data_IF_907049175777
#
_entry.id   IF_907049175777
#
_cell.length_a   1.000
_cell.length_b   1.000
_cell.length_c   1.000
_cell.angle_alpha   90.00
_cell.angle_beta   90.00
_cell.angle_gamma   90.00
#
_symmetry.space_group_name_H-M   'P 1'
#
loop_
_entity.id
_entity.type
_entity.pdbx_description
1 polymer ?
#
# COMPACT_ATOMS: atom_id res chain seq x y z
N UNK A 1 29.77 -48.69 35.77
CA UNK A 1 30.25 -47.23 34.95
C UNK A 1 31.61 -46.98 35.39
N UNK A 2 32.03 -46.44 36.34
CA UNK A 2 33.27 -46.04 36.86
C UNK A 2 34.31 -46.56 36.70
N UNK A 3 34.67 -47.80 36.46
CA UNK A 3 35.65 -49.16 35.82
C UNK A 3 35.88 -48.38 34.39
N UNK A 4 34.88 -48.41 33.74
CA UNK A 4 34.81 -48.11 31.97
C UNK A 4 35.22 -46.51 32.27
N UNK A 5 34.83 -45.51 32.93
CA UNK A 5 34.84 -44.06 32.48
C UNK A 5 36.80 -44.00 33.42
N UNK A 6 37.28 -44.59 34.29
CA UNK A 6 38.35 -44.86 33.91
C UNK A 6 39.76 -45.14 33.03
N UNK A 7 38.82 -46.07 32.17
CA UNK A 7 39.47 -47.01 31.31
C UNK A 7 39.28 -45.89 30.19
N UNK A 8 38.29 -45.07 29.82
CA UNK A 8 38.09 -44.01 29.08
C UNK A 8 38.97 -42.71 29.13
N UNK A 9 39.41 -42.30 30.98
CA UNK A 9 40.14 -41.46 30.83
C UNK A 9 41.43 -41.55 30.79
N UNK A 10 41.84 -42.70 31.37
CA UNK A 10 43.10 -43.61 30.31
C UNK A 10 43.39 -43.34 28.95
N UNK A 11 42.81 -43.92 27.95
CA UNK A 11 42.25 -43.72 26.55
C UNK A 11 42.63 -41.99 26.20
N UNK A 12 41.86 -41.38 26.76
CA UNK A 12 41.95 -40.32 26.21
C UNK A 12 43.88 -39.52 26.63
N UNK A 13 44.23 -39.53 28.00
CA UNK A 13 45.60 -39.15 28.31
C UNK A 13 46.84 -39.72 27.24
N UNK A 14 45.86 -41.31 26.45
CA UNK A 14 47.48 -41.51 25.47
C UNK A 14 47.10 -41.06 24.37
N UNK A 15 45.53 -39.95 24.34
CA UNK A 15 44.96 -39.74 22.92
C UNK A 15 44.78 -40.60 22.14
N UNK A 16 44.09 -41.45 22.62
CA UNK A 16 43.26 -42.50 21.87
C UNK A 16 41.80 -42.03 21.92
N UNK A 17 41.20 -41.09 21.64
CA UNK A 17 40.11 -40.10 21.43
C UNK A 17 38.94 -41.31 20.85
N UNK A 18 38.96 -41.92 19.91
CA UNK A 18 38.09 -42.74 19.14
C UNK A 18 37.81 -44.17 20.26
N UNK A 19 39.03 -44.65 20.56
CA UNK A 19 39.16 -45.65 21.84
C UNK A 19 38.44 -45.49 23.21
N UNK A 20 38.60 -44.27 23.11
CA UNK A 20 37.33 -43.35 24.43
C UNK A 20 36.10 -43.11 24.24
N UNK A 21 35.93 -43.05 23.41
CA UNK A 21 34.66 -42.89 22.69
C UNK A 21 33.90 -44.27 22.34
N UNK A 22 34.36 -44.85 21.91
CA UNK A 22 33.83 -46.32 22.14
C UNK A 22 33.22 -46.73 23.07
N UNK A 23 34.45 -46.95 24.42
CA UNK A 23 34.03 -47.49 26.10
C UNK A 23 32.76 -46.37 26.35
N UNK A 24 32.33 -44.89 26.16
CA UNK A 24 31.87 -44.71 26.80
C UNK A 24 30.29 -44.64 25.58
N UNK A 25 30.17 -45.33 25.04
CA UNK A 25 28.82 -45.03 24.24
C UNK A 25 28.71 -46.63 24.07
N UNK A 26 29.45 -47.41 25.30
CA UNK A 26 29.08 -48.62 25.05
C UNK A 26 28.54 -48.89 26.77
N UNK A 27 28.41 -48.26 27.70
CA UNK A 27 28.00 -47.96 28.68
C UNK A 27 27.14 -46.58 28.90
N UNK A 28 27.09 -45.99 28.41
CA UNK A 28 25.78 -44.64 28.13
C UNK A 28 25.86 -43.61 26.52
N UNK A 29 25.65 -44.71 26.10
CA UNK A 29 24.84 -44.53 24.68
C UNK A 29 24.03 -42.91 24.49
N UNK A 30 23.29 -42.70 25.16
CA UNK A 30 21.99 -41.42 25.40
C UNK A 30 23.21 -40.38 26.01
N UNK A 31 24.27 -40.45 26.55
CA UNK A 31 25.34 -39.06 27.28
C UNK A 31 24.36 -39.19 28.45
N UNK A 32 23.59 -39.63 29.52
CA UNK A 32 22.87 -38.92 30.87
C UNK A 32 23.56 -38.34 31.49
N UNK A 33 24.94 -39.41 31.65
CA UNK A 33 25.47 -38.93 32.90
C UNK A 33 26.78 -38.35 32.55
N UNK A 34 27.10 -36.90 33.15
CA UNK A 34 27.19 -35.71 32.92
C UNK A 34 29.22 -35.92 33.11
N UNK A 35 29.98 -37.12 34.01
CA UNK A 35 31.15 -37.84 33.79
C UNK A 35 31.34 -38.68 32.22
N UNK A 36 30.27 -38.90 31.70
CA UNK A 36 30.18 -39.30 30.31
C UNK A 36 30.46 -38.13 29.25
N UNK A 37 29.40 -37.50 29.26
CA UNK A 37 29.71 -36.36 29.10
C UNK A 37 30.90 -35.54 28.83
N UNK A 38 31.52 -35.39 30.17
CA UNK A 38 32.52 -34.66 30.36
C UNK A 38 34.12 -35.63 29.47
N UNK A 39 34.40 -36.94 29.57
CA UNK A 39 35.07 -37.30 29.01
C UNK A 39 34.48 -37.93 27.43
N UNK A 40 33.16 -37.94 26.84
CA UNK A 40 33.47 -37.48 25.30
C UNK A 40 33.66 -36.36 25.06
N UNK A 41 33.56 -35.40 25.41
CA UNK A 41 33.55 -34.15 25.09
C UNK A 41 35.33 -34.14 24.73
N UNK A 42 35.99 -34.24 26.23
CA UNK A 42 37.41 -34.13 25.74
C UNK A 42 37.78 -35.02 24.85
N UNK A 43 37.20 -36.63 24.79
CA UNK A 43 37.83 -37.51 23.40
C UNK A 43 37.52 -36.86 22.12
N UNK A 44 36.73 -36.17 21.98
CA UNK A 44 35.94 -35.75 20.70
C UNK A 44 36.85 -34.45 20.60
N UNK A 45 37.83 -33.74 21.48
CA UNK A 45 38.41 -32.20 21.19
C UNK A 45 39.49 -33.02 21.02
N UNK A 46 40.36 -34.10 21.40
CA UNK A 46 41.44 -35.13 20.29
C UNK A 46 41.09 -35.29 19.38
N UNK A 47 40.05 -36.16 18.72
CA UNK A 47 40.22 -36.42 17.41
C UNK A 47 39.74 -34.92 16.74
N UNK A 48 38.99 -34.01 17.09
CA UNK A 48 38.83 -32.62 16.22
C UNK A 48 40.42 -31.99 16.11
N UNK A 49 41.55 -32.02 17.30
CA UNK A 49 42.44 -31.83 17.02
C UNK A 49 43.33 -32.30 16.23
N UNK A 50 43.28 -33.38 16.09
CA UNK A 50 44.01 -34.96 15.32
C UNK A 50 43.39 -34.36 14.04
N UNK A 51 42.34 -34.42 13.46
CA UNK A 51 41.59 -33.91 12.35
C UNK A 51 41.82 -32.57 11.36
N UNK A 52 41.89 -31.86 12.46
CA UNK A 52 41.66 -30.29 11.77
C UNK A 52 40.23 -29.72 11.75
N UNK A 53 39.05 -30.84 12.30
CA UNK A 53 37.66 -30.46 12.04
C UNK A 53 37.02 -29.65 12.99
N UNK A 54 36.90 -28.59 12.40
CA UNK A 54 35.65 -27.20 12.96
C UNK A 54 34.70 -27.69 12.97
N UNK A 55 33.64 -29.06 13.05
CA UNK A 55 32.65 -29.35 12.99
C UNK A 55 32.73 -30.18 14.57
N UNK A 56 33.74 -31.23 14.68
CA UNK A 56 33.93 -31.75 15.76
C UNK A 56 34.41 -30.94 16.86
N UNK A 57 35.42 -29.42 16.61
CA UNK A 57 35.47 -28.87 17.94
C UNK A 57 33.98 -28.15 18.51
N UNK A 58 33.18 -27.80 17.73
CA UNK A 58 31.54 -27.77 17.95
C UNK A 58 30.91 -28.94 19.18
N UNK A 59 31.49 -29.87 18.37
CA UNK A 59 30.32 -30.81 18.88
C UNK A 59 30.73 -31.30 20.40
N UNK A 60 32.47 -30.77 20.60
CA UNK A 60 33.01 -31.02 21.91
C UNK A 60 32.70 -30.40 22.39
N UNK A 61 32.52 -29.13 22.36
CA UNK A 61 32.40 -27.50 23.03
C UNK A 61 30.59 -28.04 23.67
N UNK A 62 29.82 -28.68 22.70
CA UNK A 62 28.44 -29.07 23.09
C UNK A 62 28.33 -29.85 24.04
N UNK A 63 28.96 -30.86 24.24
CA UNK A 63 28.79 -31.99 24.86
C UNK A 63 29.66 -31.52 26.52
N UNK A 64 31.05 -30.92 26.39
CA UNK A 64 31.53 -30.09 27.81
C UNK A 64 30.25 -28.99 28.36
N UNK A 65 29.89 -28.40 27.22
CA UNK A 65 29.17 -27.24 27.98
C UNK A 65 27.77 -27.90 28.44
N UNK A 66 27.06 -29.09 27.96
CA UNK A 66 26.12 -29.89 28.53
C UNK A 66 26.46 -30.36 30.20
N UNK A 67 27.81 -30.95 29.71
CA UNK A 67 28.67 -31.93 30.68
C UNK A 67 28.27 -30.57 32.20
N UNK A 68 28.79 -29.48 32.14
CA UNK A 68 28.71 -28.44 33.24
C UNK A 68 27.19 -27.67 33.30
N UNK A 69 26.59 -28.24 33.09
CA UNK A 69 25.36 -27.70 32.49
C UNK A 69 24.48 -28.93 33.97
N UNK A 70 24.93 -30.11 33.56
CA UNK A 70 24.28 -31.38 34.27
C UNK A 70 24.91 -31.23 35.82
N UNK A 71 25.99 -30.74 35.93
CA UNK A 71 26.43 -31.05 37.37
C UNK A 71 27.74 -29.51 37.40
N UNK A 72 27.13 -28.27 37.63
CA UNK A 72 27.98 -27.12 37.81
C UNK A 72 28.83 -27.57 39.02
N UNK A 73 29.39 -28.55 39.63
CA UNK A 73 29.97 -28.58 40.87
C UNK A 73 31.53 -29.27 40.23
N UNK A 74 31.18 -30.13 38.94
CA UNK A 74 32.43 -30.46 38.17
C UNK A 74 33.69 -29.62 37.51
N UNK A 75 34.48 -29.30 38.28
CA UNK A 75 36.02 -28.35 38.05
C UNK A 75 36.22 -28.63 37.15
N UNK A 76 36.48 -30.00 37.14
CA UNK A 76 37.30 -30.99 35.88
C UNK A 76 36.47 -30.67 34.22
N UNK A 77 35.19 -31.15 34.06
CA UNK A 77 34.41 -30.30 33.30
C UNK A 77 34.56 -28.80 32.47
N UNK A 78 34.11 -27.75 34.28
CA UNK A 78 34.65 -26.61 33.50
C UNK A 78 35.64 -26.00 32.91
N UNK A 79 37.22 -26.69 33.66
CA UNK A 79 38.14 -26.59 32.82
C UNK A 79 38.53 -26.55 31.82
N UNK A 80 38.02 -28.09 31.54
CA UNK A 80 37.74 -28.56 30.12
C UNK A 80 37.51 -28.22 29.45
N UNK A 81 36.49 -27.30 29.43
CA UNK A 81 35.22 -26.78 28.73
C UNK A 81 36.35 -25.11 28.03
N UNK A 82 36.53 -24.21 29.47
CA UNK A 82 37.65 -22.95 29.06
C UNK A 82 38.66 -23.44 28.44
N UNK A 83 39.32 -24.29 28.37
CA UNK A 83 40.89 -24.79 27.38
C UNK A 83 40.33 -24.78 26.09
N UNK A 84 39.21 -25.68 25.91
CA UNK A 84 38.80 -25.81 24.36
C UNK A 84 38.28 -24.70 23.60
N UNK A 85 37.09 -23.92 24.78
CA UNK A 85 36.67 -22.52 24.74
C UNK A 85 38.09 -21.73 23.80
N UNK A 86 39.03 -21.42 24.48
CA UNK A 86 40.59 -20.83 24.62
C UNK A 86 40.92 -21.30 23.09
N UNK A 87 41.63 -22.32 22.87
CA UNK A 87 41.69 -23.10 21.98
C UNK A 87 40.63 -22.77 20.59
N UNK A 88 39.56 -23.07 20.55
CA UNK A 88 38.32 -22.71 19.62
C UNK A 88 38.89 -21.17 19.08
N UNK A 89 38.88 -20.26 20.35
CA UNK A 89 39.12 -18.63 19.98
C UNK A 89 40.40 -18.55 18.90
N UNK A 90 41.38 -19.23 19.79
CA UNK A 90 42.76 -18.69 18.89
C UNK A 90 42.96 -19.16 17.03
N UNK A 91 42.13 -20.38 16.86
CA UNK A 91 41.74 -21.01 15.71
C UNK A 91 40.93 -20.06 14.98
N UNK A 92 39.96 -18.94 15.48
CA UNK A 92 38.91 -18.55 14.60
C UNK A 92 37.53 -19.57 14.41
N UNK A 93 37.11 -20.60 15.43
CA UNK A 93 36.05 -21.47 15.37
C UNK A 93 35.01 -20.79 16.40
N UNK A 94 33.58 -20.44 15.63
CA UNK A 94 32.43 -20.03 16.47
C UNK A 94 32.33 -21.39 17.50
N UNK A 95 31.79 -21.41 18.57
CA UNK A 95 31.00 -21.99 19.47
C UNK A 95 29.94 -22.53 18.27
N UNK A 96 28.76 -21.88 18.00
CA UNK A 96 27.92 -22.38 17.48
C UNK A 96 28.08 -21.82 16.10
N UNK A 97 27.13 -22.55 14.93
CA UNK A 97 27.05 -22.26 13.08
C UNK A 97 25.88 -21.08 13.41
N UNK A 98 25.26 -20.43 14.15
CA UNK A 98 24.54 -19.44 14.25
C UNK A 98 24.44 -18.92 14.94
N UNK A 99 23.96 -17.37 15.06
CA UNK A 99 24.35 -16.53 16.30
C UNK A 99 23.43 -17.03 17.29
N UNK A 100 23.55 -17.27 18.07
CA UNK A 100 22.38 -17.07 19.26
C UNK A 100 21.67 -16.02 19.35
N UNK A 101 19.92 -16.32 19.33
CA UNK A 101 19.02 -15.32 19.22
C UNK A 101 18.93 -14.93 20.38
N UNK A 102 18.91 -15.79 21.36
CA UNK A 102 18.69 -15.50 23.02
C UNK A 102 20.02 -16.46 24.02
N UNK A 103 20.19 -14.90 24.77
CA UNK A 103 21.37 -15.50 25.55
C UNK A 103 20.50 -15.36 27.50
N UNK A 104 20.41 -16.79 28.06
CA UNK A 104 19.70 -16.95 29.14
C UNK A 104 18.30 -15.76 29.20
N UNK A 105 17.30 -16.10 28.04
CA UNK A 105 15.72 -15.27 27.95
C UNK A 105 16.44 -13.97 27.58
N UNK A 106 17.32 -13.30 27.53
CA UNK A 106 17.62 -11.91 26.87
C UNK A 106 17.53 -12.04 25.37
N UNK A 107 17.59 -10.74 24.50
CA UNK A 107 17.95 -11.02 23.08
C UNK A 107 19.31 -11.13 23.22
N UNK A 108 19.63 -11.49 22.02
CA UNK A 108 21.19 -11.24 21.32
C UNK A 108 21.14 -9.62 20.58
N UNK A 109 22.16 -9.32 20.38
CA UNK A 109 22.18 -8.13 18.98
C UNK A 109 21.93 -8.63 18.01
N UNK A 110 22.04 -10.23 17.54
CA UNK A 110 21.69 -11.02 16.53
C UNK A 110 20.07 -11.40 16.21
N UNK A 111 19.48 -11.67 17.80
CA UNK A 111 17.55 -11.80 18.30
C UNK A 111 17.28 -10.51 17.45
N UNK A 112 17.52 -9.51 18.30
CA UNK A 112 16.89 -8.02 18.01
C UNK A 112 16.89 -7.62 16.55
N UNK A 113 17.96 -8.60 16.14
CA UNK A 113 18.23 -7.97 14.67
C UNK A 113 17.08 -8.90 13.82
N UNK A 114 16.77 -10.40 14.09
CA UNK A 114 15.82 -11.28 13.65
C UNK A 114 14.33 -11.14 14.02
N UNK A 115 14.76 -10.52 14.91
CA UNK A 115 13.21 -9.92 15.61
C UNK A 115 12.52 -8.72 14.82
N UNK A 116 13.37 -7.53 14.00
CA UNK A 116 13.29 -6.73 13.28
C UNK A 116 12.83 -7.26 12.51
N UNK A 117 13.69 -7.63 11.10
CA UNK A 117 13.71 -8.72 9.76
C UNK A 117 11.91 -9.17 10.04
N UNK A 118 11.51 -9.92 11.14
CA UNK A 118 10.62 -10.37 10.96
C UNK A 118 9.31 -9.67 11.03
N UNK A 119 9.57 -8.03 12.36
CA UNK A 119 8.66 -7.26 12.00
C UNK A 119 8.39 -6.72 10.48
N UNK A 120 9.27 -6.34 10.23
CA UNK A 120 9.50 -5.64 8.59
C UNK A 120 8.42 -6.26 7.75
N UNK A 121 9.04 -8.01 8.01
CA UNK A 121 8.20 -9.14 6.79
C UNK A 121 6.42 -8.75 7.63
N UNK A 122 6.56 -9.01 8.44
CA UNK A 122 5.05 -9.31 8.91
C UNK A 122 4.99 -7.78 8.33
N UNK A 123 4.84 -6.43 8.44
CA UNK A 123 4.24 -4.91 7.72
C UNK A 123 4.51 -5.40 6.06
N UNK A 124 5.37 -5.96 5.71
CA UNK A 124 5.51 -6.22 4.13
C UNK A 124 4.41 -7.46 3.52
N UNK A 125 4.16 -7.91 4.24
CA UNK A 125 2.69 -9.22 4.36
C UNK A 125 1.27 -8.06 4.61
N UNK A 126 1.20 -7.84 5.46
CA UNK A 126 -0.05 -6.86 5.60
C UNK A 126 -0.29 -5.91 5.03
N UNK A 127 0.72 -4.75 4.08
CA UNK A 127 0.45 -3.98 2.94
C UNK A 127 0.11 -4.96 2.27
N UNK A 128 1.01 -6.21 1.52
CA UNK A 128 0.20 -6.61 0.38
C UNK A 128 -1.32 -7.40 0.70
N UNK A 129 -1.51 -7.89 1.86
CA UNK A 129 -2.51 -8.26 2.21
C UNK A 129 -3.85 -7.08 1.68
N UNK A 130 -3.46 -6.44 1.99
CA UNK A 130 -4.54 -4.84 1.98
C UNK A 130 -4.10 -4.17 0.73
N UNK A 131 -3.47 -4.63 -0.50
CA UNK A 131 -3.55 -3.99 -1.34
C UNK A 131 -4.73 -4.37 -2.85
N UNK A 132 -5.58 -3.57 -2.59
CA UNK A 132 -7.00 -4.13 -3.56
C UNK A 132 -6.86 -3.82 -4.99
N UNK A 133 -7.21 -4.42 -6.01
CA UNK A 133 -7.22 -4.15 -7.21
C UNK A 133 -8.08 -2.65 -7.26
N UNK A 134 -7.07 -2.00 -8.72
CA UNK A 134 -8.25 -0.86 -8.55
C UNK A 134 -8.85 -0.58 -9.82
N UNK A 135 -10.26 -0.12 -9.27
CA UNK A 135 -11.20 -0.32 -10.80
C UNK A 135 -11.29 1.27 -10.85
N UNK A 136 -11.41 1.07 -12.12
CA UNK A 136 -11.70 2.76 -12.81
C UNK A 136 -12.63 2.80 -14.00
N UNK A 137 -13.68 3.17 -14.25
CA UNK A 137 -15.05 3.15 -15.23
C UNK A 137 -14.62 4.38 -16.35
N UNK A 138 -14.75 4.01 -17.43
CA UNK A 138 -15.05 4.72 -18.62
C UNK A 138 -15.75 5.55 -19.09
N UNK A 139 -15.81 6.51 -19.34
CA UNK A 139 -17.15 7.50 -20.17
C UNK A 139 -16.65 8.09 -21.16
N UNK A 140 -16.79 7.98 -22.22
CA UNK A 140 -16.76 8.90 -23.50
C UNK A 140 -17.92 10.03 -23.61
N UNK A 141 -17.05 11.27 -23.83
CA UNK A 141 -18.02 12.49 -24.21
C UNK A 141 -18.02 13.35 -25.62
N UNK A 142 -18.91 12.96 -25.91
CA UNK A 142 -18.96 13.68 -27.26
C UNK A 142 -19.64 15.16 -27.31
N UNK A 143 -18.64 16.11 -27.81
CA UNK A 143 -18.53 17.35 -27.45
C UNK A 143 -18.49 18.12 -28.66
N UNK A 144 -19.60 19.42 -29.38
CA UNK A 144 -18.95 20.48 -30.06
C UNK A 144 -19.50 21.63 -29.40
N UNK A 145 -18.19 22.72 -30.39
CA UNK A 145 -18.25 23.94 -30.03
C UNK A 145 -18.37 25.07 -31.48
N UNK A 146 -18.17 26.10 -30.68
CA UNK A 146 -18.55 27.03 -32.41
C UNK A 146 -19.69 26.98 -32.74
N UNK A 147 -21.04 26.77 -32.52
CA UNK A 147 -22.53 26.37 -32.80
C UNK A 147 -21.88 25.30 -33.65
N UNK A 148 -21.40 24.09 -33.26
CA UNK A 148 -21.46 23.13 -34.12
C UNK A 148 -20.36 22.51 -35.07
N UNK A 149 -19.96 24.57 -34.99
CA UNK A 149 -18.41 24.01 -36.19
C UNK A 149 -17.07 22.82 -35.89
N UNK A 150 -17.15 22.99 -34.45
CA UNK A 150 -15.93 21.96 -33.85
C UNK A 150 -16.49 20.95 -33.16
N UNK A 151 -16.14 19.81 -33.64
CA UNK A 151 -15.84 18.27 -32.48
C UNK A 151 -15.12 17.44 -32.39
N UNK A 152 -15.33 16.88 -31.02
CA UNK A 152 -14.44 16.13 -30.55
C UNK A 152 -15.11 15.11 -29.50
N UNK A 153 -13.93 13.53 -28.77
CA UNK A 153 -14.79 13.12 -28.08
C UNK A 153 -13.68 13.13 -27.06
N UNK A 154 -14.05 13.15 -25.58
CA UNK A 154 -13.18 13.42 -24.58
C UNK A 154 -13.63 12.23 -23.69
N UNK A 155 -12.53 11.04 -23.55
CA UNK A 155 -12.31 9.82 -22.94
C UNK A 155 -11.95 10.19 -20.99
N UNK A 156 -12.80 9.51 -20.35
CA UNK A 156 -12.64 10.37 -19.17
C UNK A 156 -12.61 8.50 -17.84
N UNK A 157 -11.67 8.63 -17.82
CA UNK A 157 -11.52 7.88 -16.18
C UNK A 157 -11.99 8.35 -14.91
N UNK A 158 -12.98 7.32 -14.69
CA UNK A 158 -13.51 7.89 -13.05
C UNK A 158 -12.77 6.55 -12.27
N UNK A 159 -13.04 6.81 -11.09
CA UNK A 159 -12.19 6.78 -9.68
C UNK A 159 -13.63 6.03 -8.88
N UNK A 160 -14.24 5.27 -8.89
CA UNK A 160 -14.96 5.07 -7.87
C UNK A 160 -14.39 4.68 -6.20
N UNK A 161 -13.07 3.63 -6.49
CA UNK A 161 -12.67 3.48 -5.13
C UNK A 161 -12.32 4.79 -4.21
N UNK A 162 -12.06 5.86 -4.99
CA UNK A 162 -11.32 7.18 -4.70
C UNK A 162 -12.82 8.43 -4.30
N UNK A 163 -14.13 7.94 -4.98
CA UNK A 163 -14.92 9.00 -5.20
C UNK A 163 -16.21 7.45 -5.72
N UNK A 164 -16.65 7.12 -4.80
CA UNK A 164 -17.54 6.36 -4.81
C UNK A 164 -19.10 6.69 -5.39
N UNK A 165 -20.23 7.87 -4.20
CA UNK A 165 -21.05 8.65 -4.61
C UNK A 165 -21.03 9.36 -6.18
N UNK A 166 -19.86 10.03 -5.94
CA UNK A 166 -19.75 10.85 -7.36
C UNK A 166 -19.98 9.84 -8.54
N UNK A 167 -18.92 9.06 -8.54
CA UNK A 167 -18.86 8.23 -9.56
C UNK A 167 -20.16 7.18 -9.92
N UNK A 168 -20.34 6.72 -8.88
CA UNK A 168 -21.67 6.08 -8.89
C UNK A 168 -23.03 7.38 -9.85
N UNK A 169 -23.20 8.38 -9.19
CA UNK A 169 -24.31 9.92 -9.68
C UNK A 169 -23.83 9.84 -11.01
N UNK A 170 -22.54 10.47 -11.63
CA UNK A 170 -22.43 10.26 -12.85
C UNK A 170 -22.77 9.63 -13.81
N UNK A 171 -22.48 8.19 -13.40
CA UNK A 171 -22.78 6.81 -14.36
C UNK A 171 -24.01 6.74 -14.57
N UNK A 172 -24.88 7.19 -13.38
CA UNK A 172 -26.50 6.97 -13.59
C UNK A 172 -27.07 8.01 -14.34
N UNK A 173 -26.34 9.43 -14.30
CA UNK A 173 -26.78 10.42 -15.57
C UNK A 173 -26.19 9.82 -16.78
N UNK A 174 -25.46 9.62 -17.18
CA UNK A 174 -24.91 8.69 -18.44
C UNK A 174 -25.87 8.23 -18.79
N UNK A 175 -26.01 6.64 -17.93
CA UNK A 175 -26.88 5.68 -18.74
C UNK A 175 -28.20 6.16 -18.64
N UNK A 176 -28.71 7.23 -17.74
CA UNK A 176 -30.46 7.67 -18.23
C UNK A 176 -30.35 8.40 -19.46
N UNK A 177 -29.21 9.21 -19.56
CA UNK A 177 -29.00 9.98 -20.76
C UNK A 177 -29.31 11.51 -20.48
N UNK A 178 -29.35 11.92 -19.25
CA UNK A 178 -29.95 12.76 -18.65
C UNK A 178 -28.84 14.12 -19.21
N UNK A 179 -27.70 13.80 -19.77
CA UNK A 179 -26.24 14.84 -19.86
C UNK A 179 -26.17 14.98 -21.49
N UNK A 180 -27.08 14.12 -21.98
CA UNK A 180 -27.29 14.48 -23.67
C UNK A 180 -28.34 15.77 -23.95
N UNK A 181 -27.17 16.38 -25.17
CA UNK A 181 -28.04 17.48 -25.31
C UNK A 181 -27.30 18.34 -24.59
N UNK A 182 -27.16 18.55 -23.03
CA UNK A 182 -26.78 19.70 -22.16
C UNK A 182 -25.57 20.61 -22.75
N UNK A 183 -25.44 21.92 -22.06
CA UNK A 183 -24.59 22.44 -22.73
C UNK A 183 -23.71 23.05 -21.48
N UNK A 184 -21.77 23.52 -22.27
CA UNK A 184 -21.45 24.12 -21.42
C UNK A 184 -22.09 25.57 -20.86
N UNK A 185 -22.63 25.80 -19.99
CA UNK A 185 -23.32 27.71 -19.98
C UNK A 185 -22.39 28.27 -18.99
N UNK A 186 -20.73 27.49 -18.56
CA UNK A 186 -20.00 28.78 -17.92
C UNK A 186 -18.68 27.97 -18.49
N UNK A 187 -18.04 28.94 -19.31
CA UNK A 187 -16.33 28.82 -19.83
C UNK A 187 -15.53 29.86 -19.16
N UNK A 188 -14.75 29.68 -18.61
CA UNK A 188 -14.01 30.61 -18.15
C UNK A 188 -12.66 30.07 -18.70
N UNK A 189 -11.85 30.85 -19.56
CA UNK A 189 -10.36 30.98 -20.23
C UNK A 189 -9.18 30.65 -19.11
N UNK A 190 -8.35 29.81 -18.98
CA UNK A 190 -7.38 29.47 -17.93
C UNK A 190 -7.83 29.12 -16.12
N UNK A 191 -9.19 28.22 -16.73
CA UNK A 191 -9.17 27.84 -15.41
C UNK A 191 -10.63 26.65 -15.54
N UNK A 192 -11.36 26.67 -16.04
CA UNK A 192 -12.18 25.48 -16.57
C UNK A 192 -13.40 25.83 -17.11
N UNK A 193 -14.31 24.64 -18.17
CA UNK A 193 -15.48 24.64 -18.37
C UNK A 193 -16.45 23.97 -17.79
N UNK A 194 -17.97 24.64 -17.66
CA UNK A 194 -18.41 23.69 -16.48
C UNK A 194 -20.30 23.33 -17.07
N UNK A 195 -20.46 22.69 -16.94
CA UNK A 195 -22.13 21.31 -17.71
C UNK A 195 -22.37 20.82 -16.90
N UNK A 196 -23.10 20.24 -17.54
CA UNK A 196 -24.38 18.90 -16.90
C UNK A 196 -25.46 19.59 -15.80
N UNK A 197 -26.32 20.77 -16.23
CA UNK A 197 -27.31 21.01 -15.93
C UNK A 197 -28.28 20.57 -16.68
N UNK A 198 -28.70 19.62 -16.40
CA UNK A 198 -29.85 18.52 -17.28
C UNK A 198 -31.12 19.36 -16.97
N UNK A 199 -31.56 20.30 -16.49
CA UNK A 199 -33.38 20.49 -16.11
C UNK A 199 -33.48 22.32 -16.59
N UNK A 200 -32.21 23.28 -16.82
CA UNK A 200 -32.79 24.33 -16.83
C UNK A 200 -31.30 24.92 -17.97
N UNK A 201 -29.75 24.46 -18.09
CA UNK A 201 -29.11 25.19 -18.90
C UNK A 201 -28.50 26.50 -18.57
N UNK A 202 -28.95 26.85 -17.60
CA UNK A 202 -28.04 27.90 -17.04
C UNK A 202 -27.50 28.14 -15.90
N UNK A 203 -26.97 26.84 -15.03
CA UNK A 203 -26.32 26.76 -13.99
C UNK A 203 -27.19 26.61 -12.83
N UNK A 204 -28.48 26.99 -12.77
CA UNK A 204 -29.27 27.26 -11.37
C UNK A 204 -30.14 25.79 -11.48
N UNK A 205 -29.68 24.46 -12.11
CA UNK A 205 -30.48 23.33 -12.02
C UNK A 205 -29.91 22.28 -12.12
N UNK A 206 -30.10 20.71 -12.20
CA UNK A 206 -29.34 19.45 -12.17
C UNK A 206 -29.85 19.49 -10.84
N UNK A 207 -29.88 18.11 -10.63
CA UNK A 207 -29.76 17.31 -9.05
C UNK A 207 -29.63 16.04 -9.57
N UNK A 208 -28.84 15.20 -7.91
CA UNK A 208 -28.41 13.74 -8.28
C UNK A 208 -29.45 13.03 -8.54
N UNK A 209 -28.62 11.61 -9.37
CA UNK A 209 -29.62 10.48 -10.40
C UNK A 209 -30.65 10.17 -9.54
N UNK A 210 -30.31 9.99 -7.89
CA UNK A 210 -31.00 9.11 -6.93
C UNK A 210 -30.78 9.94 -5.47
N UNK A 211 -31.43 9.38 -4.43
CA UNK A 211 -31.12 9.74 -3.25
C UNK A 211 -30.04 9.26 -2.85
N UNK A 212 -28.75 10.00 -1.84
CA UNK A 212 -27.69 9.89 -1.77
C UNK A 212 -27.53 9.91 -0.26
N UNK A 213 -28.80 10.32 0.34
CA UNK A 213 -29.00 10.63 1.75
C UNK A 213 -28.79 12.56 1.63
N UNK A 214 -28.86 13.30 0.66
CA UNK A 214 -28.36 14.48 1.59
C UNK A 214 -30.00 15.12 0.30
N UNK A 215 -30.18 16.35 0.99
CA UNK A 215 -31.86 16.94 0.39
C UNK A 215 -31.34 18.51 0.07
N UNK A 216 -30.95 19.33 -1.23
CA UNK A 216 -30.34 20.69 -0.63
C UNK A 216 -29.01 20.81 -0.15
N UNK A 217 -27.84 19.46 0.16
CA UNK A 217 -26.93 19.55 1.36
C UNK A 217 -27.26 19.15 2.62
N UNK A 218 -28.60 19.12 3.02
CA UNK A 218 -28.81 18.38 4.66
C UNK A 218 -29.40 17.22 4.43
N UNK A 219 -28.94 16.00 5.55
CA UNK A 219 -29.08 14.47 5.67
C UNK A 219 -29.85 15.02 6.69
N UNK A 220 -30.58 15.70 7.33
CA UNK A 220 -31.54 15.45 8.63
C UNK A 220 -33.34 15.75 8.02
N UNK A 221 -32.94 15.86 6.62
CA UNK A 221 -34.10 15.39 5.92
C UNK A 221 -34.41 14.03 5.36
N UNK A 222 -35.44 13.22 5.18
CA UNK A 222 -35.76 11.82 5.01
C UNK A 222 -36.19 11.76 3.50
N UNK A 223 -35.49 11.46 2.36
CA UNK A 223 -36.03 11.13 0.89
C UNK A 223 -37.30 11.14 0.81
N UNK A 224 -38.22 10.87 1.90
CA UNK A 224 -39.90 10.82 1.83
C UNK A 224 -40.41 12.33 1.82
N UNK A 225 -39.15 13.10 2.32
CA UNK A 225 -39.89 14.27 2.39
C UNK A 225 -38.90 15.15 1.57
N UNK A 226 -38.08 14.48 0.64
CA UNK A 226 -37.48 15.61 -0.30
C UNK A 226 -37.95 15.25 -1.47
N UNK A 227 -37.50 16.72 -2.22
CA UNK A 227 -38.48 16.55 -3.56
C UNK A 227 -36.87 15.77 -4.68
N UNK A 228 -37.27 14.96 -5.79
CA UNK A 228 -35.84 14.46 -6.25
C UNK A 228 -34.94 15.55 -7.11
N UNK A 229 -35.70 16.96 -7.38
CA UNK A 229 -35.43 18.01 -7.87
C UNK A 229 -33.83 18.71 -7.12
N UNK A 230 -34.34 18.40 -5.64
CA UNK A 230 -33.25 19.01 -4.84
C UNK A 230 -32.62 17.60 -3.98
N UNK A 231 -32.40 16.45 -4.75
CA UNK A 231 -31.01 15.62 -4.41
C UNK A 231 -29.80 15.91 -4.60
N UNK A 232 -29.01 15.90 -3.21
CA UNK A 232 -27.66 16.00 -3.81
C UNK A 232 -26.60 14.91 -3.10
N UNK A 233 -25.34 14.60 -3.25
CA UNK A 233 -24.49 13.55 -3.13
C UNK A 233 -23.69 14.19 -1.77
N UNK A 234 -23.33 13.36 -0.98
CA UNK A 234 -21.74 14.01 -0.44
C UNK A 234 -20.85 14.28 -0.66
N UNK A 235 -19.94 15.24 -0.11
CA UNK A 235 -18.94 15.89 -0.65
C UNK A 235 -17.79 14.26 -0.73
N UNK A 236 -16.82 14.72 -1.04
CA UNK A 236 -15.32 13.58 -1.03
C UNK A 236 -14.38 13.67 -1.39
N UNK A 237 -14.28 14.84 -0.71
CA UNK A 237 -13.29 15.92 -1.02
C UNK A 237 -11.20 15.51 -0.35
N UNK A 238 -11.53 14.33 0.38
CA UNK A 238 -10.57 14.06 1.07
C UNK A 238 -9.94 12.96 0.32
N UNK A 239 -9.82 12.34 -0.93
CA UNK A 239 -10.15 11.71 -1.48
C UNK A 239 -8.52 10.73 -1.99
N UNK A 240 -7.30 11.82 -2.01
CA UNK A 240 -6.39 11.36 -2.34
C UNK A 240 -5.75 12.48 -3.82
N UNK A 241 -7.14 12.92 -4.42
CA UNK A 241 -6.84 13.24 -5.79
C UNK A 241 -7.23 15.45 -5.63
N UNK A 242 -6.09 15.73 -6.91
CA UNK A 242 -6.17 16.65 -6.48
C UNK A 242 -6.79 17.49 -7.99
N UNK A 243 -7.02 19.28 -8.22
CA UNK A 243 -7.59 19.80 -9.26
C UNK A 243 -6.47 19.79 -10.30
N UNK A 244 -5.48 18.75 -10.08
CA UNK A 244 -4.75 18.95 -11.75
C UNK A 244 -5.16 18.91 -13.02
N UNK A 245 -4.51 19.73 -13.85
CA UNK A 245 -4.97 20.05 -15.36
C UNK A 245 -5.70 18.40 -15.78
N UNK A 246 -6.74 18.51 -16.18
CA UNK A 246 -7.23 17.42 -17.41
C UNK A 246 -7.96 16.33 -16.58
N UNK A 247 -8.35 17.16 -15.41
CA UNK A 247 -9.43 16.09 -14.57
C UNK A 247 -10.78 16.90 -14.16
N UNK A 248 -11.67 15.86 -13.95
CA UNK A 248 -13.23 16.11 -13.82
C UNK A 248 -13.45 16.65 -12.60
N UNK A 249 -14.55 17.85 -11.89
CA UNK A 249 -14.64 17.33 -10.98
C UNK A 249 -16.22 18.06 -10.17
N UNK A 250 -16.88 17.99 -9.57
CA UNK A 250 -18.06 17.84 -9.49
C UNK A 250 -18.22 19.73 -8.58
N UNK A 251 -19.33 20.63 -9.88
CA UNK A 251 -19.97 21.52 -9.08
C UNK A 251 -20.34 21.39 -7.93
N UNK A 252 -20.55 22.68 -7.10
CA UNK A 252 -21.43 22.72 -5.87
C UNK A 252 -21.34 24.26 -5.52
N UNK A 253 -22.74 24.49 -4.49
CA UNK A 253 -22.62 25.99 -4.01
C UNK A 253 -21.66 25.84 -2.98
N UNK A 254 -21.61 26.83 -2.52
CA UNK A 254 -20.82 27.16 -1.03
C UNK A 254 -21.13 26.09 0.38
N UNK A 255 -22.62 25.85 0.71
CA UNK A 255 -22.29 24.89 1.95
C UNK A 255 -22.08 22.98 0.84
N UNK A 256 -21.73 22.73 2.07
CA UNK A 256 -21.29 21.33 1.65
C UNK A 256 -22.18 20.24 1.07
N UNK A 257 -21.99 19.09 0.81
CA UNK A 257 -23.10 18.03 0.09
C UNK A 257 -24.49 18.88 -0.69
N UNK A 258 -23.67 19.89 -1.37
CA UNK A 258 -24.76 20.53 -2.17
C UNK A 258 -24.31 19.90 -4.09
N UNK A 259 -23.57 19.15 -4.47
CA UNK A 259 -23.37 18.22 -5.67
C UNK A 259 -24.54 17.95 -6.11
N UNK A 260 -25.02 18.02 -7.46
CA UNK A 260 -25.85 17.54 -8.08
C UNK A 260 -25.64 16.56 -9.92
N UNK A 261 -26.05 17.31 -10.65
CA UNK A 261 -25.32 16.77 -11.73
C UNK A 261 -24.88 17.19 -12.57
N UNK A 262 -24.17 19.10 -12.26
CA UNK A 262 -23.26 19.58 -12.75
C UNK A 262 -21.76 19.25 -12.37
N UNK A 263 -21.19 19.26 -13.53
CA UNK A 263 -19.66 18.88 -13.25
C UNK A 263 -18.43 20.16 -14.32
N UNK A 264 -17.24 19.93 -13.72
CA UNK A 264 -16.32 20.79 -14.84
C UNK A 264 -15.24 20.33 -15.36
N UNK A 265 -14.78 20.61 -16.01
CA UNK A 265 -13.45 20.28 -16.95
C UNK A 265 -12.68 20.80 -16.37
N UNK A 266 -11.13 20.35 -15.96
CA UNK A 266 -9.74 20.94 -16.42
C UNK A 266 -9.31 21.13 -17.27
N UNK A 267 -9.13 22.10 -18.35
CA UNK A 267 -8.35 22.24 -19.75
C UNK A 267 -6.63 21.73 -19.23
N UNK A 268 -5.84 21.79 -20.02
CA UNK A 268 -4.55 21.47 -19.96
C UNK A 268 -3.50 22.61 -19.68
N UNK A 269 -4.15 23.65 -19.81
CA UNK A 269 -3.19 24.82 -19.78
C UNK A 269 -3.98 26.07 -18.71
N UNK A 270 -5.49 25.48 -17.84
CA UNK A 270 -5.18 25.77 -16.77
C UNK A 270 -4.00 26.34 -15.36
N UNK A 271 -4.40 27.56 -14.77
CA UNK A 271 -3.48 27.89 -14.19
C UNK A 271 -2.02 27.55 -14.58
N UNK A 272 -1.65 27.86 -15.62
CA UNK A 272 -0.18 27.89 -16.49
C UNK A 272 0.21 26.48 -16.46
N UNK A 273 -0.70 25.67 -16.49
CA UNK A 273 -0.95 24.23 -16.79
C UNK A 273 -0.39 23.66 -15.06
N UNK A 274 -0.66 24.04 -13.69
CA UNK A 274 -0.82 23.38 -12.89
C UNK A 274 -1.83 22.95 -12.15
N UNK A 275 -2.93 23.44 -12.66
CA UNK A 275 -4.37 23.73 -11.91
C UNK A 275 -5.08 23.95 -11.31
N UNK A 276 -5.97 24.51 -10.71
CA UNK A 276 -6.78 25.14 -10.12
C UNK A 276 -6.54 24.62 -8.40
N UNK A 277 -5.28 24.68 -7.98
CA UNK A 277 -5.18 23.81 -6.18
C UNK A 277 -5.86 24.54 -5.61
N UNK A 278 -6.46 25.92 -5.51
CA UNK A 278 -7.23 26.31 -4.18
C UNK A 278 -8.58 25.94 -3.88
N UNK A 279 -8.99 24.94 -5.14
CA UNK A 279 -10.60 23.95 -5.03
C UNK A 279 -10.58 22.79 -4.39
N UNK A 280 -8.84 22.37 -4.07
CA UNK A 280 -8.86 21.10 -3.15
C UNK A 280 -9.34 21.31 -1.92
N UNK A 281 -9.56 20.06 -1.69
CA UNK A 281 -10.78 20.02 -0.08
C UNK A 281 -12.12 20.99 -0.29
N UNK A 282 -12.26 21.07 -1.43
CA UNK A 282 -13.59 21.87 -1.55
C UNK A 282 -14.04 21.47 -2.01
N UNK A 283 -14.05 20.99 -3.71
CA UNK A 283 -14.81 20.08 -4.37
C UNK A 283 -14.32 18.85 -4.84
N UNK A 284 -14.78 18.11 -5.27
CA UNK A 284 -14.17 16.04 -5.39
C UNK A 284 -14.53 16.31 -6.72
N UNK A 285 -12.67 16.16 -6.77
CA UNK A 285 -12.62 15.09 -8.27
C UNK A 285 -12.44 13.70 -7.84
N UNK A 286 -13.16 13.18 -9.07
CA UNK A 286 -13.62 12.18 -8.95
C UNK A 286 -13.40 11.24 -10.53
N UNK A 287 -12.49 11.93 -11.10
CA UNK A 287 -11.71 11.36 -12.45
C UNK A 287 -10.75 12.22 -12.73
N UNK A 288 -10.23 11.70 -14.47
CA UNK A 288 -9.00 11.89 -15.39
C UNK A 288 -9.26 12.13 -16.57
N UNK A 289 -9.28 12.81 -17.21
CA UNK A 289 -9.36 12.97 -18.50
C UNK A 289 -7.73 12.55 -19.52
N UNK A 290 -8.02 11.10 -20.38
CA UNK A 290 -7.29 10.36 -20.67
C UNK A 290 -6.93 10.75 -22.03
N UNK A 291 -7.93 11.11 -22.68
CA UNK A 291 -7.77 11.50 -24.22
C UNK A 291 -8.54 12.48 -24.84
N UNK A 292 -8.24 13.30 -25.23
CA UNK A 292 -9.58 14.21 -25.82
C UNK A 292 -9.33 15.77 -25.03
N UNK A 293 -8.46 16.12 -24.08
CA UNK A 293 -8.13 17.22 -23.34
C UNK A 293 -7.50 18.65 -24.48
N UNK A 294 -6.74 18.79 -25.09
CA UNK A 294 -7.07 18.94 -26.29
C UNK A 294 -8.62 20.11 -26.81
N UNK A 295 -9.17 19.19 -26.52
CA UNK A 295 -10.84 19.20 -26.87
C UNK A 295 -11.26 20.18 -25.99
N UNK A 296 -11.07 20.06 -24.72
CA UNK A 296 -11.09 20.73 -23.16
C UNK A 296 -10.49 22.30 -23.33
N UNK A 297 -9.61 22.57 -23.85
CA UNK A 297 -8.67 23.40 -23.90
C UNK A 297 -9.35 24.64 -25.10
N UNK A 298 -9.40 23.56 -26.38
CA UNK A 298 -10.39 24.34 -27.63
C UNK A 298 -11.59 24.78 -26.99
N UNK A 299 -12.56 24.26 -26.07
CA UNK A 299 -14.25 24.83 -25.42
C UNK A 299 -13.11 25.98 -24.67
N UNK A 300 -12.48 25.92 -24.12
CA UNK A 300 -12.20 26.85 -22.56
C UNK A 300 -11.79 28.41 -23.23
N UNK A 301 -11.31 28.24 -24.92
CA UNK A 301 -11.13 29.70 -25.23
C UNK A 301 -12.18 29.99 -26.13
N UNK A 302 -13.25 29.41 -26.15
CA UNK A 302 -14.59 30.23 -26.80
C UNK A 302 -14.74 31.57 -26.28
N UNK A 303 -15.37 32.52 -27.48
CA UNK A 303 -15.61 33.02 -27.20
C UNK A 303 -16.83 33.43 -25.78
N UNK A 304 -16.55 34.29 -24.73
CA UNK A 304 -17.79 34.39 -23.82
C UNK A 304 -17.90 36.25 -23.70
N UNK A 305 -19.00 36.77 -23.34
CA UNK A 305 -19.53 38.23 -23.15
C UNK A 305 -18.21 38.80 -22.78
N UNK A 306 -17.72 38.00 -21.48
CA UNK A 306 -16.80 38.85 -20.69
C UNK A 306 -15.04 38.31 -20.42
N UNK A 307 -14.12 38.79 -20.88
CA UNK A 307 -12.97 38.50 -21.33
C UNK A 307 -12.51 38.34 -20.24
N UNK A 308 -13.32 38.91 -18.90
CA UNK A 308 -12.46 38.49 -17.72
C UNK A 308 -13.75 38.47 -16.25
N UNK A 309 -13.20 36.62 -15.90
CA UNK A 309 -14.01 36.20 -14.86
C UNK A 309 -14.27 37.17 -14.28
N UNK A 310 -15.87 36.89 -13.73
CA UNK A 310 -17.43 37.39 -13.20
C UNK A 310 -17.40 36.20 -12.09
N UNK A 311 -17.47 36.89 -10.78
CA UNK A 311 -18.19 36.04 -9.70
C UNK A 311 -19.43 35.81 -9.80
N UNK A 312 -20.58 36.34 -10.74
CA UNK A 312 -21.91 36.23 -10.67
C UNK A 312 -22.10 34.79 -11.95
N UNK A 313 -21.04 34.94 -12.55
CA UNK A 313 -20.78 33.68 -13.66
C UNK A 313 -21.58 34.12 -15.36
N UNK A 314 -22.19 35.82 -15.37
CA UNK A 314 -23.35 35.91 -16.22
C UNK A 314 -22.84 36.49 -17.60
N UNK A 315 -21.17 36.58 -17.72
CA UNK A 315 -20.19 37.09 -18.59
C UNK A 315 -19.81 35.56 -19.35
N UNK A 316 -19.79 34.57 -18.76
CA UNK A 316 -19.18 33.42 -18.74
C UNK A 316 -19.95 32.50 -19.67
N UNK A 317 -20.98 32.49 -20.53
CA UNK A 317 -21.54 31.93 -21.40
C UNK A 317 -20.82 31.84 -22.17
N UNK A 318 -21.03 30.97 -22.97
CA UNK A 318 -20.43 30.95 -24.56
C UNK A 318 -21.33 31.79 -25.40
N UNK A 319 -20.61 33.09 -26.29
CA UNK A 319 -21.66 33.09 -27.50
C UNK A 319 -22.10 32.59 -28.50
N UNK A 320 -21.34 31.59 -28.92
CA UNK A 320 -21.92 30.20 -29.78
C UNK A 320 -21.58 28.80 -28.61
N UNK A 321 -22.90 28.21 -28.96
CA UNK A 321 -22.95 26.98 -28.00
C UNK A 321 -21.83 26.01 -28.04
N UNK A 322 -21.63 26.12 -27.00
CA UNK A 322 -20.77 24.81 -26.57
C UNK A 322 -21.16 23.60 -26.35
N UNK A 323 -21.42 22.43 -26.34
CA UNK A 323 -22.28 21.42 -26.38
C UNK A 323 -22.05 19.86 -25.75
N UNK A 324 -22.12 19.30 -24.98
CA UNK A 324 -22.27 17.68 -24.50
C UNK A 324 -23.48 17.49 -25.68
N UNK A 325 -22.95 16.24 -26.33
CA UNK A 325 -23.78 15.89 -27.58
C UNK A 325 -24.27 14.50 -26.75
N UNK A 326 -23.20 13.99 -26.48
CA UNK A 326 -24.12 12.58 -25.82
C UNK A 326 -22.34 12.33 -24.63
N UNK A 327 -23.09 11.51 -23.81
CA UNK A 327 -22.34 10.72 -22.76
C UNK A 327 -22.51 9.43 -22.98
N UNK A 328 -21.66 8.50 -22.97
CA UNK A 328 -21.49 7.26 -23.42
C UNK A 328 -20.48 6.62 -22.36
N UNK A 329 -20.89 5.42 -21.29
CA UNK A 329 -20.14 4.63 -20.41
C UNK A 329 -19.49 3.56 -21.44
N UNK A 330 -18.53 3.39 -21.31
CA UNK A 330 -17.36 2.03 -21.90
C UNK A 330 -17.50 1.01 -21.87
N UNK A 331 -17.64 1.21 -20.39
CA UNK A 331 -16.97 0.01 -19.56
C UNK A 331 -15.62 0.32 -18.29
N UNK A 332 -15.84 -0.89 -17.40
CA UNK A 332 -14.76 -0.56 -16.44
C UNK A 332 -13.80 -1.71 -16.51
N UNK A 333 -12.57 -1.35 -16.00
CA UNK A 333 -11.29 -2.00 -16.40
C UNK A 333 -10.69 -2.02 -14.69
N UNK A 334 -10.43 -3.39 -14.37
CA UNK A 334 -9.89 -3.84 -13.00
C UNK A 334 -8.59 -3.61 -13.26
N UNK A 335 -7.02 -2.61 -13.16
CA UNK A 335 -5.88 -2.93 -12.69
C UNK A 335 -5.78 -3.85 -11.28
N UNK A 336 -5.10 -4.80 -11.27
CA UNK A 336 -4.27 -5.90 -10.60
C UNK A 336 -3.36 -5.06 -9.87
N UNK A 337 -3.23 -4.75 -8.48
CA UNK A 337 -2.59 -3.78 -7.84
C UNK A 337 -0.91 -4.20 -8.21
N UNK A 338 -0.44 -5.58 -8.55
CA UNK A 338 0.85 -6.00 -9.13
C UNK A 338 1.37 -5.47 -10.40
N UNK A 339 0.30 -4.64 -11.45
CA UNK A 339 0.57 -4.72 -12.65
C UNK A 339 1.36 -3.09 -12.87
N UNK A 340 1.64 -2.31 -11.07
CA UNK A 340 1.90 -0.84 -10.99
C UNK A 340 3.65 -1.21 -10.52
N UNK A 341 4.10 -2.01 -10.93
CA UNK A 341 5.63 -2.60 -10.78
C UNK A 341 6.38 -2.82 -12.13
#
# INVERSE_FOLDING_TARGET
MKAAWDKAEKAITKGKGESALKILRDIDAGGDEPTTLRLAGHATWLEAKARNNRAEYRRAASLLREATKKNPRDKKADRTYNELLNEMQNKGIRETSFPRLLNEGTPTPAGIMAIFLAGILVLAVINVANRTDTTTDIVDLEMTWNGGANSGTVTIELYPDAAPAHVENFKLLVENGDYDGTIFHRVIDDFMIQGGDFTRGDGTGGHAAKWFGYCDGDNSISEADCQETSYTIPDEVNNGLNHEVCTISMAKTTPPHTGGSQFFLIPSDSNNGEGPDWLDGKHTVFGKITSGCDHVDSISHVDTPNSTPQDDGSGDTPKQEAKLVSATFVGSETTPWYQFW
#
